data_IF_008997727178
#
_entry.id   IF_008997727178
#
_cell.length_a   1.000
_cell.length_b   1.000
_cell.length_c   1.000
_cell.angle_alpha   90.00
_cell.angle_beta   90.00
_cell.angle_gamma   90.00
#
_symmetry.space_group_name_H-M   'P 1'
#
loop_
_entity.id
_entity.type
_entity.pdbx_description
1 polymer ?
#
# COMPACT_ATOMS: atom_id res chain seq x y z
N UNK A 1 -23.68 10.64 -54.82
CA UNK A 1 -23.64 11.36 -53.07
C UNK A 1 -23.93 10.09 -52.43
N UNK A 2 -24.77 8.58 -51.96
CA UNK A 2 -24.78 7.84 -50.93
C UNK A 2 -23.37 7.12 -50.68
N UNK A 3 -22.57 7.02 -51.86
CA UNK A 3 -21.60 6.05 -52.16
C UNK A 3 -20.16 6.66 -51.85
N UNK A 4 -20.88 8.36 -51.34
CA UNK A 4 -19.30 8.96 -51.20
C UNK A 4 -19.42 9.12 -49.81
N UNK A 5 -20.51 8.99 -48.81
CA UNK A 5 -21.21 9.25 -47.35
C UNK A 5 -20.59 7.61 -47.09
N UNK A 6 -20.99 6.76 -47.56
CA UNK A 6 -20.58 5.42 -47.00
C UNK A 6 -18.95 5.27 -46.95
N UNK A 7 -18.45 5.62 -47.54
CA UNK A 7 -16.99 5.30 -48.04
C UNK A 7 -16.45 6.30 -46.50
N UNK A 8 -17.15 7.52 -46.18
CA UNK A 8 -16.12 8.31 -45.52
C UNK A 8 -16.48 7.70 -43.81
N UNK A 9 -17.72 7.21 -43.82
CA UNK A 9 -18.57 6.73 -42.22
C UNK A 9 -17.26 5.46 -42.56
N UNK A 10 -17.11 4.60 -43.36
CA UNK A 10 -16.41 2.94 -43.25
C UNK A 10 -14.76 3.96 -42.88
N UNK A 11 -14.16 5.12 -43.23
CA UNK A 11 -12.83 5.74 -43.22
C UNK A 11 -12.95 6.04 -41.70
N UNK A 12 -13.68 6.48 -40.73
CA UNK A 12 -13.99 7.08 -39.71
C UNK A 12 -14.29 6.12 -38.73
N UNK A 13 -14.72 5.05 -39.48
CA UNK A 13 -14.81 3.76 -38.21
C UNK A 13 -13.07 2.89 -38.34
N UNK A 14 -12.77 2.58 -39.04
CA UNK A 14 -11.22 2.48 -39.46
C UNK A 14 -10.06 3.54 -38.27
N UNK A 15 -10.43 4.46 -38.15
CA UNK A 15 -9.30 6.10 -37.63
C UNK A 15 -10.05 5.95 -36.03
N UNK A 16 -11.32 5.13 -35.68
CA UNK A 16 -10.92 4.87 -34.51
C UNK A 16 -10.95 3.41 -33.72
N UNK A 17 -10.20 3.02 -34.71
CA UNK A 17 -9.73 1.00 -34.47
C UNK A 17 -8.70 0.81 -34.20
N UNK A 18 -7.46 1.99 -34.33
CA UNK A 18 -5.93 2.04 -34.56
C UNK A 18 -5.36 2.62 -33.55
N UNK A 19 -5.68 2.98 -32.58
CA UNK A 19 -5.14 4.01 -31.59
C UNK A 19 -4.52 3.04 -30.17
N UNK A 20 -3.36 2.58 -29.78
CA UNK A 20 -2.73 1.68 -29.13
C UNK A 20 -3.37 2.62 -27.84
N UNK A 21 -3.61 1.28 -26.80
CA UNK A 21 -3.97 1.75 -25.49
C UNK A 21 -2.58 2.03 -24.87
N UNK A 22 -2.45 3.13 -23.69
CA UNK A 22 -1.37 3.40 -23.08
C UNK A 22 -1.36 2.12 -21.94
N UNK A 23 -0.24 1.46 -22.15
CA UNK A 23 0.31 0.68 -21.36
C UNK A 23 1.45 1.23 -20.04
N UNK A 24 0.42 0.85 -18.82
CA UNK A 24 0.83 1.30 -17.68
C UNK A 24 1.59 0.04 -16.73
N UNK A 25 2.85 -0.12 -16.10
CA UNK A 25 3.38 -0.90 -15.30
C UNK A 25 3.27 -0.49 -13.97
N UNK A 26 2.74 -1.60 -13.26
CA UNK A 26 3.00 -1.23 -11.49
C UNK A 26 3.85 -1.67 -10.86
N UNK A 27 4.58 -1.49 -9.64
CA UNK A 27 5.53 -2.46 -9.05
C UNK A 27 4.70 -2.83 -7.95
N UNK A 28 3.95 -2.46 -6.91
CA UNK A 28 3.45 -3.25 -5.82
C UNK A 28 1.72 -3.63 -5.96
N UNK A 29 1.32 -4.35 -5.87
CA UNK A 29 -0.31 -4.43 -5.51
C UNK A 29 -1.02 -3.26 -5.63
N UNK A 30 -1.28 -2.31 -4.15
CA UNK A 30 -1.93 -1.35 -3.90
C UNK A 30 -2.04 -1.00 -5.18
N UNK A 31 -1.13 0.06 -6.56
CA UNK A 31 -1.11 0.63 -7.27
C UNK A 31 -1.72 -0.14 -8.47
N UNK A 32 -1.33 -1.23 -8.44
CA UNK A 32 -2.50 -2.19 -9.78
C UNK A 32 -3.84 -1.76 -9.42
N UNK A 33 -4.63 -1.79 -8.18
CA UNK A 33 -5.74 -1.30 -7.51
C UNK A 33 -6.51 0.09 -8.01
N UNK A 34 -4.85 1.29 -7.64
CA UNK A 34 -5.05 2.03 -8.24
C UNK A 34 -5.19 3.09 -9.55
N UNK A 35 -4.45 2.17 -10.51
CA UNK A 35 -4.42 2.70 -11.58
C UNK A 35 -5.41 1.98 -12.43
N UNK A 36 -6.36 0.55 -12.40
CA UNK A 36 -7.06 0.03 -13.23
C UNK A 36 -8.17 1.01 -12.72
N UNK A 37 -8.60 0.87 -11.57
CA UNK A 37 -9.74 2.11 -11.05
C UNK A 37 -9.81 3.00 -11.73
N UNK A 38 -8.47 3.79 -11.98
CA UNK A 38 -8.81 5.25 -12.84
C UNK A 38 -8.76 5.24 -14.19
N UNK A 39 -8.20 4.18 -14.59
CA UNK A 39 -8.15 4.31 -16.36
C UNK A 39 -9.03 2.68 -16.97
N UNK A 40 -9.74 1.92 -16.29
CA UNK A 40 -10.68 1.20 -16.39
C UNK A 40 -9.75 0.31 -17.89
N UNK A 41 -10.94 0.25 -19.02
CA UNK A 41 -10.40 0.08 -20.13
C UNK A 41 -9.99 0.34 -20.82
N UNK A 42 -9.47 1.88 -20.79
CA UNK A 42 -8.85 2.80 -22.14
C UNK A 42 -7.20 2.41 -21.57
N UNK A 43 -6.58 2.10 -20.69
CA UNK A 43 -5.50 1.36 -20.81
C UNK A 43 -5.30 0.16 -20.48
N UNK A 44 -4.48 -0.38 -20.64
CA UNK A 44 -3.70 -1.48 -20.12
C UNK A 44 -2.68 -1.11 -18.83
N UNK A 45 -3.16 -2.35 -17.98
CA UNK A 45 -2.07 -1.98 -16.50
C UNK A 45 -1.30 -3.36 -16.95
N UNK A 46 -0.29 -3.57 -16.32
CA UNK A 46 0.74 -4.69 -16.38
C UNK A 46 1.49 -4.61 -15.36
N UNK A 47 1.00 -5.71 -14.42
CA UNK A 47 2.15 -5.93 -13.33
C UNK A 47 4.19 -6.39 -13.77
N UNK A 48 4.98 -5.72 -12.92
CA UNK A 48 5.95 -5.48 -13.48
C UNK A 48 6.50 -6.74 -12.90
N UNK A 49 5.99 -7.09 -11.75
CA UNK A 49 6.76 -8.44 -11.06
C UNK A 49 5.49 -9.12 -10.94
N UNK A 50 5.91 -10.40 -10.67
CA UNK A 50 4.70 -11.18 -10.00
C UNK A 50 4.36 -11.21 -8.62
N UNK A 51 3.48 -11.38 -8.06
CA UNK A 51 2.94 -10.81 -6.62
C UNK A 51 3.24 -12.37 -6.24
N UNK A 52 2.79 -13.56 -6.33
CA UNK A 52 3.28 -14.90 -6.30
C UNK A 52 4.58 -14.89 -5.42
N UNK A 53 5.00 -15.25 -4.14
CA UNK A 53 5.81 -15.11 -3.16
C UNK A 53 6.52 -13.86 -3.25
N UNK A 54 6.33 -12.99 -3.56
CA UNK A 54 6.88 -11.00 -3.88
C UNK A 54 7.34 -10.61 -2.54
N UNK A 55 8.37 -10.85 -2.38
CA UNK A 55 8.51 -9.80 -0.80
C UNK A 55 9.67 -8.93 -1.49
N UNK A 56 9.05 -7.54 -1.29
CA UNK A 56 9.31 -6.43 -2.01
C UNK A 56 11.10 -6.04 -0.99
N UNK A 57 11.31 -5.97 -0.19
CA UNK A 57 12.46 -5.87 0.85
C UNK A 57 13.47 -6.53 0.49
N UNK A 58 13.45 -7.93 0.00
CA UNK A 58 14.29 -8.99 -0.52
C UNK A 58 14.47 -9.41 -1.88
N UNK A 59 13.38 -9.04 -2.29
CA UNK A 59 13.23 -9.19 -4.08
C UNK A 59 14.71 -8.61 -5.18
N UNK A 60 15.29 -9.86 -6.10
CA UNK A 60 16.09 -9.76 -7.22
C UNK A 60 15.47 -9.73 -8.22
N UNK A 61 15.53 -8.69 -9.42
CA UNK A 61 15.14 -8.65 -10.64
C UNK A 61 15.30 -9.75 -11.70
N UNK A 62 14.54 -10.26 -12.10
CA UNK A 62 14.79 -10.73 -13.11
C UNK A 62 14.92 -10.83 -14.52
N UNK A 63 15.01 -11.69 -15.36
CA UNK A 63 14.56 -11.09 -17.14
C UNK A 63 13.33 -10.74 -17.56
N UNK A 64 12.63 -11.67 -16.91
CA UNK A 64 11.08 -11.39 -17.78
C UNK A 64 10.60 -10.12 -16.77
N UNK A 65 10.94 -9.61 -15.86
CA UNK A 65 10.48 -8.07 -15.09
C UNK A 65 11.24 -7.32 -15.73
N UNK A 66 12.14 -7.10 -16.64
CA UNK A 66 12.52 -6.77 -17.66
C UNK A 66 12.50 -6.32 -19.11
N UNK A 67 11.88 -7.90 -19.87
CA UNK A 67 11.22 -7.94 -20.79
C UNK A 67 9.61 -7.30 -20.35
N UNK A 68 9.47 -7.23 -19.38
CA UNK A 68 7.43 -6.27 -18.94
C UNK A 68 7.68 -5.40 -18.56
N UNK A 69 8.64 -4.99 -18.58
CA UNK A 69 9.23 -2.99 -18.39
C UNK A 69 9.33 -2.44 -19.48
N UNK A 70 10.26 -3.52 -20.71
CA UNK A 70 10.31 -3.00 -21.99
C UNK A 70 8.85 -3.00 -22.76
N UNK A 71 7.29 -3.59 -22.10
CA UNK A 71 6.36 -3.13 -23.05
C UNK A 71 5.90 -2.19 -22.34
N UNK A 72 5.86 -1.85 -21.78
CA UNK A 72 5.00 -0.91 -21.41
C UNK A 72 5.66 0.87 -21.28
N UNK A 73 4.66 1.76 -21.08
CA UNK A 73 5.09 3.12 -21.81
C UNK A 73 5.59 3.38 -20.29
N UNK A 74 5.01 3.40 -19.15
CA UNK A 74 4.92 4.36 -18.30
C UNK A 74 4.95 2.92 -17.04
N UNK A 75 5.53 3.49 -16.05
CA UNK A 75 5.67 2.73 -14.69
C UNK A 75 5.15 3.55 -13.49
N UNK A 76 4.48 2.95 -12.95
CA UNK A 76 4.16 3.89 -11.51
C UNK A 76 4.91 2.68 -10.24
N UNK A 77 5.57 3.76 -9.31
CA UNK A 77 6.57 3.31 -8.69
C UNK A 77 5.98 4.09 -7.10
N UNK A 78 6.47 3.09 -6.36
CA UNK A 78 6.35 3.96 -4.51
C UNK A 78 7.23 4.90 -4.38
N UNK A 79 8.52 4.89 -5.18
CA UNK A 79 9.38 5.98 -5.44
C UNK A 79 10.55 6.38 -4.02
N UNK A 80 9.53 6.14 -2.85
CA UNK A 80 10.49 6.61 -1.58
C UNK A 80 11.19 5.23 -0.78
N UNK A 81 11.33 4.23 -1.14
CA UNK A 81 12.31 3.28 -0.86
C UNK A 81 11.99 1.61 -0.44
N UNK A 82 10.67 1.38 -1.20
CA UNK A 82 9.71 0.13 -1.33
C UNK A 82 10.03 -0.69 -2.04
N UNK A 83 9.97 -0.04 -3.01
CA UNK A 83 10.39 -0.99 -4.55
C UNK A 83 11.54 -0.50 -5.61
N UNK A 84 12.82 -0.10 -5.27
CA UNK A 84 13.63 0.42 -5.60
C UNK A 84 14.87 -0.82 -6.06
N UNK A 85 14.26 -1.62 -6.46
CA UNK A 85 14.59 -3.11 -7.01
C UNK A 85 13.77 -2.76 -8.72
N UNK A 86 12.79 -1.86 -9.01
CA UNK A 86 12.71 -1.27 -10.07
C UNK A 86 13.17 -0.69 -10.97
N UNK A 87 14.56 0.34 -10.02
CA UNK A 87 15.44 1.37 -11.03
C UNK A 87 16.36 0.36 -11.47
N UNK A 88 16.69 -0.80 -11.14
CA UNK A 88 17.62 -1.59 -11.58
C UNK A 88 17.05 -2.62 -12.55
N UNK A 89 15.75 -2.48 -12.69
CA UNK A 89 15.25 -3.09 -14.25
C UNK A 89 15.09 -2.15 -15.58
N UNK A 90 14.40 -0.83 -14.89
CA UNK A 90 14.65 -0.08 -15.66
C UNK A 90 15.70 0.62 -16.04
N UNK A 91 16.88 0.22 -15.75
CA UNK A 91 18.31 0.59 -16.40
C UNK A 91 18.97 -0.02 -16.83
N UNK A 92 18.36 -1.59 -16.81
CA UNK A 92 18.64 -3.10 -17.80
C UNK A 92 17.60 -2.94 -19.41
N UNK A 93 16.41 -1.97 -18.98
CA UNK A 93 15.65 -1.69 -20.56
C UNK A 93 16.57 -0.95 -21.67
N UNK A 94 16.41 -1.03 -22.71
CA UNK A 94 17.12 -0.42 -23.97
C UNK A 94 16.74 1.11 -23.51
N UNK A 95 17.67 1.97 -23.89
CA UNK A 95 17.49 3.28 -23.89
C UNK A 95 16.52 3.96 -24.87
N UNK A 96 16.08 3.60 -26.04
CA UNK A 96 14.86 4.02 -26.28
C UNK A 96 13.53 3.00 -26.37
N UNK A 97 13.73 2.84 -24.94
CA UNK A 97 12.04 1.29 -24.45
C UNK A 97 11.94 2.16 -23.17
N UNK A 98 12.68 2.90 -22.61
CA UNK A 98 12.84 3.08 -21.50
C UNK A 98 11.36 3.74 -20.87
N UNK A 99 10.93 3.59 -19.85
CA UNK A 99 9.14 3.98 -19.49
C UNK A 99 9.43 5.14 -18.87
N UNK A 100 8.55 5.85 -18.95
CA UNK A 100 8.49 7.16 -17.69
C UNK A 100 7.99 6.88 -16.43
N UNK A 101 8.49 7.53 -15.71
CA UNK A 101 8.32 6.85 -14.15
C UNK A 101 7.38 7.74 -13.66
N UNK A 102 5.91 7.87 -13.04
CA UNK A 102 4.91 8.34 -12.41
C UNK A 102 5.67 8.11 -10.62
N UNK A 103 6.51 8.59 -9.93
CA UNK A 103 6.22 8.48 -8.87
C UNK A 103 5.09 8.75 -7.74
N UNK A 104 4.57 8.11 -7.20
CA UNK A 104 3.04 7.74 -6.59
C UNK A 104 3.22 9.02 -5.16
N UNK A 105 4.01 8.78 -4.27
CA UNK A 105 4.36 9.51 -3.83
C UNK A 105 4.94 10.85 -3.92
N UNK A 106 5.13 11.51 -4.39
CA UNK A 106 5.26 12.51 -5.59
C UNK A 106 4.63 13.56 -4.63
N UNK A 107 4.79 14.74 -3.42
CA UNK A 107 4.05 14.93 -2.47
C UNK A 107 2.98 14.67 -1.40
N UNK A 108 2.95 13.70 -1.27
CA UNK A 108 2.03 12.57 -0.62
C UNK A 108 3.11 13.09 1.19
N UNK A 109 2.50 13.59 2.52
CA UNK A 109 3.00 13.71 3.67
C UNK A 109 3.21 12.37 4.52
N UNK A 110 4.60 12.33 4.16
CA UNK A 110 5.67 11.53 5.00
C UNK A 110 6.02 11.37 6.83
N UNK A 111 5.92 10.16 7.05
CA UNK A 111 5.97 9.77 8.66
C UNK A 111 7.67 9.25 8.91
N UNK A 112 8.03 9.17 9.73
CA UNK A 112 9.02 9.00 10.26
C UNK A 112 8.44 7.71 10.92
N UNK A 113 9.60 6.57 10.64
CA UNK A 113 9.66 5.32 10.71
C UNK A 113 9.63 4.88 12.41
N UNK A 114 8.52 5.08 12.81
CA UNK A 114 8.45 4.96 14.80
C UNK A 114 9.12 3.58 15.22
N UNK A 115 10.06 4.28 16.50
CA UNK A 115 10.73 3.62 17.54
C UNK A 115 12.21 4.09 17.19
N UNK A 116 13.00 4.17 16.35
CA UNK A 116 14.12 4.74 15.41
C UNK A 116 14.73 5.43 16.83
N UNK A 117 15.49 4.77 17.28
CA UNK A 117 16.45 5.58 18.52
C UNK A 117 17.83 6.32 17.99
N UNK A 118 17.60 6.56 16.90
CA UNK A 118 18.82 7.90 16.48
C UNK A 118 17.75 8.85 15.62
N UNK A 119 18.60 9.94 15.67
CA UNK A 119 18.64 11.14 14.90
C UNK A 119 18.15 10.97 13.37
N UNK A 120 18.37 9.97 12.92
CA UNK A 120 17.97 10.20 11.72
C UNK A 120 16.54 9.51 11.25
N UNK A 121 15.71 10.26 10.88
CA UNK A 121 14.76 10.49 10.57
C UNK A 121 14.41 9.30 8.94
N UNK A 122 14.33 7.90 9.29
CA UNK A 122 13.77 7.32 8.66
C UNK A 122 12.53 7.37 7.81
N UNK A 123 12.66 7.84 7.07
CA UNK A 123 10.86 7.80 6.43
C UNK A 123 10.32 6.74 6.29
N UNK A 124 9.08 6.41 6.56
CA UNK A 124 8.49 5.25 6.24
C UNK A 124 7.67 5.01 5.09
N UNK A 125 8.33 3.78 3.97
CA UNK A 125 7.75 3.95 3.13
C UNK A 125 6.38 3.03 2.69
N UNK A 126 5.96 2.92 3.45
CA UNK A 126 4.49 2.03 3.68
C UNK A 126 3.06 2.99 3.99
N UNK A 127 3.45 3.78 2.69
CA UNK A 127 2.48 4.80 2.54
C UNK A 127 1.00 4.08 2.21
N UNK A 128 1.11 2.87 1.24
CA UNK A 128 0.03 1.99 1.15
C UNK A 128 -0.78 1.65 1.56
N UNK A 129 0.21 0.80 2.92
CA UNK A 129 -0.85 0.67 3.94
C UNK A 129 -1.72 1.68 5.04
N UNK A 130 -2.37 2.86 4.16
CA UNK A 130 -3.34 3.85 4.25
C UNK A 130 -4.29 4.41 3.49
N UNK A 131 -5.79 4.86 4.16
CA UNK A 131 -6.49 5.05 3.31
C UNK A 131 -6.14 6.29 2.67
N UNK A 132 -5.42 7.48 3.62
CA UNK A 132 -5.56 8.88 3.43
C UNK A 132 -4.21 8.97 2.59
N UNK A 133 -2.92 8.20 2.82
CA UNK A 133 -2.07 8.26 1.64
C UNK A 133 -2.39 7.62 0.09
N UNK A 134 -3.26 6.62 0.36
CA UNK A 134 -3.65 6.18 -0.87
C UNK A 134 -4.28 7.02 -1.50
N UNK A 135 -5.63 7.97 -1.13
CA UNK A 135 -5.58 8.94 -1.75
C UNK A 135 -5.34 10.00 -2.44
N UNK A 136 -4.27 10.35 -1.28
CA UNK A 136 -3.29 11.05 -2.49
C UNK A 136 -2.70 10.56 -3.44
N UNK A 137 -1.92 9.34 -3.50
CA UNK A 137 -1.52 8.18 -4.15
C UNK A 137 -2.53 8.49 -5.51
N UNK A 138 -3.47 8.18 -5.34
CA UNK A 138 -4.68 8.38 -6.69
C UNK A 138 -4.39 9.70 -7.24
N UNK A 139 -4.53 10.46 -6.77
CA UNK A 139 -4.70 11.98 -7.12
C UNK A 139 -3.32 12.28 -8.01
N UNK A 140 -2.24 12.22 -7.49
CA UNK A 140 -0.76 12.42 -8.05
C UNK A 140 -0.70 11.15 -9.53
N UNK A 141 -1.22 9.84 -9.42
CA UNK A 141 -1.07 9.03 -10.23
C UNK A 141 -2.21 9.25 -11.23
N UNK A 142 -3.61 10.01 -11.06
CA UNK A 142 -4.29 10.83 -11.77
C UNK A 142 -4.11 11.61 -12.74
N UNK A 143 -3.04 12.95 -12.49
CA UNK A 143 -3.00 13.57 -12.32
C UNK A 143 -1.82 13.89 -13.55
N UNK A 144 -0.62 13.07 -13.33
CA UNK A 144 0.39 12.39 -14.57
C UNK A 144 0.12 11.76 -15.40
N UNK A 145 -0.96 11.05 -15.59
CA UNK A 145 -1.90 9.84 -16.17
C UNK A 145 -2.40 10.73 -17.36
N UNK A 146 -3.07 12.04 -16.44
CA UNK A 146 -3.93 12.79 -17.39
C UNK A 146 -2.50 13.38 -18.80
N UNK A 147 -1.90 14.05 -17.94
CA UNK A 147 -0.31 14.46 -19.01
C UNK A 147 -0.09 13.55 -19.76
N UNK A 148 -0.10 11.98 -19.52
CA UNK A 148 0.37 11.06 -20.85
C UNK A 148 -0.33 11.08 -21.52
N UNK A 149 -1.85 11.15 -21.36
CA UNK A 149 -2.92 10.45 -22.25
C UNK A 149 -4.13 11.74 -22.03
N UNK A 150 -4.10 12.95 -22.30
CA UNK A 150 -5.18 13.73 -22.24
C UNK A 150 -6.44 13.74 -23.04
N UNK A 151 -6.38 12.71 -24.08
CA UNK A 151 -7.59 12.46 -24.70
C UNK A 151 -8.73 11.65 -23.16
N UNK A 152 -7.66 10.90 -22.75
CA UNK A 152 -8.69 10.31 -21.60
C UNK A 152 -9.18 11.02 -20.38
N UNK A 153 -8.62 12.41 -20.05
CA UNK A 153 -8.66 13.52 -18.87
C UNK A 153 -9.92 12.83 -18.28
N UNK A 154 -11.25 13.56 -18.93
CA UNK A 154 -12.23 13.74 -18.44
C UNK A 154 -12.73 12.18 -17.81
N UNK A 155 -12.32 11.37 -18.51
CA UNK A 155 -13.01 9.55 -17.66
C UNK A 155 -11.86 9.44 -17.05
N UNK A 156 -10.52 10.00 -16.52
CA UNK A 156 -9.46 9.59 -15.48
C UNK A 156 -9.98 10.71 -14.12
N UNK A 157 -10.27 11.79 -14.28
CA UNK A 157 -10.84 12.02 -13.31
C UNK A 157 -11.72 12.10 -12.73
N UNK A 158 -13.50 11.69 -13.49
CA UNK A 158 -14.03 10.91 -13.33
C UNK A 158 -13.81 9.58 -12.47
N UNK A 159 -13.51 8.74 -12.64
CA UNK A 159 -13.05 7.55 -12.18
C UNK A 159 -12.20 7.86 -10.98
N UNK A 160 -11.14 8.35 -11.14
CA UNK A 160 -10.58 8.74 -9.66
C UNK A 160 -11.14 9.28 -8.53
N UNK A 161 -12.05 10.65 -8.82
CA UNK A 161 -13.23 10.71 -7.89
C UNK A 161 -14.46 9.74 -7.11
N UNK A 162 -14.63 8.95 -8.07
CA UNK A 162 -15.36 7.76 -7.59
C UNK A 162 -14.70 6.69 -7.07
N UNK A 163 -13.41 6.67 -7.07
CA UNK A 163 -12.74 5.73 -6.43
C UNK A 163 -12.31 6.61 -4.89
N UNK A 164 -12.14 7.53 -5.06
CA UNK A 164 -11.33 8.66 -3.94
C UNK A 164 -12.76 8.33 -2.41
N UNK A 165 -14.16 8.64 -3.44
CA UNK A 165 -15.43 8.81 -2.73
C UNK A 165 -15.51 7.04 -1.75
N UNK A 166 -14.90 6.13 -2.78
CA UNK A 166 -15.23 4.56 -1.98
C UNK A 166 -14.51 4.48 -0.96
N UNK A 167 -12.97 5.21 -1.24
CA UNK A 167 -11.69 4.43 -0.21
C UNK A 167 -12.19 5.46 1.24
N UNK A 168 -12.63 7.01 0.79
CA UNK A 168 -13.50 7.94 2.18
C UNK A 168 -14.39 7.33 2.72
N UNK A 169 -15.24 6.04 2.19
CA UNK A 169 -16.39 5.70 2.60
C UNK A 169 -15.81 4.79 3.46
N UNK A 170 -14.62 3.97 3.15
CA UNK A 170 -14.24 2.92 3.83
C UNK A 170 -13.61 3.32 5.30
N UNK A 171 -12.74 4.44 5.29
CA UNK A 171 -12.22 4.67 6.28
C UNK A 171 -13.45 5.62 7.26
N UNK A 172 -14.26 6.25 6.70
CA UNK A 172 -15.37 6.37 7.80
C UNK A 172 -16.27 5.88 8.45
N UNK A 173 -16.62 4.41 7.70
CA UNK A 173 -17.42 3.56 8.16
C UNK A 173 -16.64 2.46 9.30
N UNK A 174 -15.35 2.53 9.15
CA UNK A 174 -14.48 2.11 10.40
C UNK A 174 -14.01 2.87 11.16
N UNK A 175 -13.87 4.39 11.28
CA UNK A 175 -14.12 5.50 12.43
C UNK A 175 -15.10 5.57 12.84
N UNK A 176 -16.70 5.57 12.45
CA UNK A 176 -17.79 5.83 13.28
C UNK A 176 -17.65 4.20 14.31
N UNK A 177 -16.99 3.43 13.80
CA UNK A 177 -17.79 2.28 15.13
C UNK A 177 -16.66 2.67 15.87
N UNK A 178 -15.58 2.94 16.21
CA UNK A 178 -14.49 3.39 17.33
C UNK A 178 -14.78 5.15 17.73
N UNK A 179 -15.61 6.07 16.86
CA UNK A 179 -15.32 7.26 17.49
C UNK A 179 -15.63 7.32 19.35
N UNK A 180 -16.01 6.93 19.96
CA UNK A 180 -16.17 7.37 20.89
C UNK A 180 -14.64 6.40 22.09
N UNK A 181 -13.81 6.25 21.18
CA UNK A 181 -12.79 5.57 21.87
C UNK A 181 -11.73 6.69 21.50
N UNK A 182 -10.86 7.51 22.26
CA UNK A 182 -9.43 8.12 22.09
C UNK A 182 -8.44 7.31 21.75
N UNK A 183 -7.76 7.54 20.46
CA UNK A 183 -6.88 6.43 20.05
C UNK A 183 -5.93 6.70 21.03
N UNK A 184 -5.53 7.79 21.80
CA UNK A 184 -4.39 8.40 22.07
C UNK A 184 -4.23 7.64 23.35
N UNK A 185 -5.32 6.71 23.91
CA UNK A 185 -5.49 6.00 25.36
C UNK A 185 -5.01 4.40 24.86
N UNK A 186 -4.91 4.25 23.91
CA UNK A 186 -4.54 2.42 23.34
C UNK A 186 -3.14 2.70 22.95
N UNK A 187 -2.47 1.56 23.39
CA UNK A 187 -0.34 1.86 23.43
C UNK A 187 -0.14 0.74 22.56
N UNK A 188 0.31 0.70 21.98
CA UNK A 188 0.44 0.18 20.51
C UNK A 188 2.00 -0.02 20.21
N UNK A 189 1.96 -1.54 20.52
CA UNK A 189 3.65 -2.20 19.64
C UNK A 189 3.33 -2.38 18.05
N UNK A 190 4.45 -2.83 17.47
CA UNK A 190 4.24 -3.44 16.21
C UNK A 190 5.50 -3.97 16.09
N UNK A 191 5.66 -5.64 15.55
CA UNK A 191 6.60 -5.96 15.28
C UNK A 191 7.73 -5.46 14.28
N UNK A 192 7.12 -5.21 13.16
CA UNK A 192 7.53 -4.86 12.14
C UNK A 192 7.35 -2.88 11.93
N UNK A 193 7.86 -2.35 11.36
CA UNK A 193 7.33 -0.66 11.23
C UNK A 193 6.51 -1.14 9.61
N UNK A 194 6.25 0.19 8.94
CA UNK A 194 5.04 -0.48 8.16
C UNK A 194 3.48 0.51 8.42
N UNK A 195 3.23 0.25 9.79
CA UNK A 195 1.43 0.21 9.93
C UNK A 195 1.31 1.87 10.32
N UNK A 196 2.45 2.98 10.80
CA UNK A 196 2.03 3.63 11.20
C UNK A 196 1.19 4.43 10.51
N UNK A 197 1.24 4.67 9.43
CA UNK A 197 0.29 5.44 8.64
C UNK A 197 -1.38 4.38 9.25
N UNK A 198 -1.04 3.66 9.03
CA UNK A 198 -2.82 2.90 9.04
C UNK A 198 -3.24 3.28 10.59
N UNK A 199 -2.17 2.89 11.93
CA UNK A 199 -2.42 3.73 13.40
C UNK A 199 -2.59 4.81 12.91
N UNK A 200 -2.20 5.85 13.04
CA UNK A 200 -2.73 7.12 12.82
C UNK A 200 -3.74 7.53 12.39
N UNK A 201 -4.31 6.81 11.44
CA UNK A 201 -5.75 6.73 10.71
C UNK A 201 -6.88 7.25 11.87
N UNK A 202 -6.77 6.27 12.99
CA UNK A 202 -7.11 5.86 14.46
C UNK A 202 -7.04 6.97 15.16
N UNK A 203 -5.82 7.59 15.16
CA UNK A 203 -5.14 8.45 16.20
C UNK A 203 -4.46 7.63 17.48
N UNK A 204 -4.25 6.71 16.87
CA UNK A 204 -2.83 5.57 17.45
C UNK A 204 -1.51 6.21 17.25
N UNK A 205 -0.57 6.11 17.99
CA UNK A 205 0.79 6.17 17.60
C UNK A 205 1.59 4.83 17.97
N UNK A 206 2.35 4.52 17.14
CA UNK A 206 2.99 3.39 17.91
C UNK A 206 4.14 3.48 18.49
N UNK A 207 4.18 2.82 19.86
CA UNK A 207 4.71 3.22 21.15
C UNK A 207 6.26 2.46 21.05
N UNK A 208 6.04 1.60 20.14
CA UNK A 208 7.41 1.07 19.83
C UNK A 208 7.30 0.05 18.58
N UNK A 209 8.62 -0.51 17.91
CA UNK A 209 8.64 -1.33 16.83
C UNK A 209 9.81 -2.47 17.64
N UNK A 210 9.22 -3.33 17.22
CA UNK A 210 9.74 -4.80 18.05
C UNK A 210 11.31 -5.02 17.75
N UNK A 211 10.95 -5.70 16.07
CA UNK A 211 11.87 -5.40 15.22
C UNK A 211 12.05 -4.90 14.12
N UNK A 212 13.15 -3.81 14.07
CA UNK A 212 13.44 -3.15 13.06
C UNK A 212 13.73 -3.21 12.29
N UNK A 213 14.34 -4.34 11.75
CA UNK A 213 14.73 -5.07 10.60
C UNK A 213 13.75 -6.23 9.89
N UNK A 214 13.32 -6.68 9.21
CA UNK A 214 13.21 -7.79 8.23
C UNK A 214 13.87 -8.90 7.85
N UNK A 215 12.98 -10.27 8.04
CA UNK A 215 13.54 -11.31 8.27
C UNK A 215 15.28 -11.10 9.11
N UNK A 216 15.48 -10.68 10.31
CA UNK A 216 16.38 -11.16 11.48
C UNK A 216 15.61 -11.80 11.99
N UNK A 217 16.81 -13.07 12.49
CA UNK A 217 16.36 -14.01 13.22
C UNK A 217 15.88 -13.52 14.85
N UNK A 218 15.19 -13.32 15.77
CA UNK A 218 15.18 -12.50 16.72
C UNK A 218 16.24 -13.54 17.90
N UNK A 219 16.70 -13.01 18.69
CA UNK A 219 17.81 -13.69 19.84
C UNK A 219 16.99 -13.38 20.85
N UNK A 220 17.13 -14.43 21.86
CA UNK A 220 16.64 -14.68 22.77
C UNK A 220 16.40 -13.76 24.12
N UNK A 221 17.86 -13.26 24.03
CA UNK A 221 18.05 -11.48 24.62
C UNK A 221 17.36 -10.36 23.80
N UNK A 222 17.58 -10.44 22.66
CA UNK A 222 16.03 -9.12 22.02
C UNK A 222 14.99 -9.71 21.93
N UNK A 223 14.91 -10.60 22.39
CA UNK A 223 13.33 -11.36 23.00
C UNK A 223 12.75 -11.06 24.34
N UNK A 224 13.65 -11.52 25.50
CA UNK A 224 13.68 -10.61 26.59
C UNK A 224 13.29 -8.69 26.29
N UNK A 225 14.08 -8.71 26.06
CA UNK A 225 14.35 -7.15 25.86
C UNK A 225 12.82 -6.76 25.69
N UNK A 226 12.39 -7.18 24.20
CA UNK A 226 10.62 -6.72 23.74
C UNK A 226 10.54 -6.60 25.33
N UNK A 227 10.32 -8.11 25.73
CA UNK A 227 9.42 -8.36 26.83
C UNK A 227 8.92 -7.47 27.98
N UNK A 228 10.53 -6.82 28.37
CA UNK A 228 10.60 -5.79 29.33
C UNK A 228 10.25 -4.29 28.88
N UNK A 229 10.46 -3.93 27.64
CA UNK A 229 9.66 -3.03 26.86
C UNK A 229 8.39 -2.91 26.96
N UNK A 230 7.50 -4.08 26.81
CA UNK A 230 6.06 -4.25 26.52
C UNK A 230 5.67 -4.09 28.16
N UNK A 231 6.09 -4.63 29.00
CA UNK A 231 5.40 -4.56 30.41
C UNK A 231 5.79 -2.60 30.86
N UNK A 232 7.03 -2.13 30.31
CA UNK A 232 7.54 -0.68 31.43
C UNK A 232 6.72 0.03 30.49
N UNK A 233 6.59 -0.09 28.97
CA UNK A 233 5.71 0.64 27.90
C UNK A 233 4.31 1.22 28.50
N UNK A 234 3.87 -0.33 29.34
CA UNK A 234 2.44 -1.11 29.11
C UNK A 234 1.89 -0.78 28.04
N UNK A 235 2.37 -1.53 26.88
CA UNK A 235 1.44 -2.29 25.75
C UNK A 235 0.01 -2.60 26.06
N UNK A 236 -0.48 -2.30 25.25
CA UNK A 236 -1.80 -2.94 25.28
C UNK A 236 -2.53 -3.92 24.14
N UNK A 237 -1.53 -3.73 23.01
CA UNK A 237 -1.97 -4.93 22.19
C UNK A 237 -0.38 -4.81 21.15
N UNK A 238 -0.09 -5.93 20.87
CA UNK A 238 0.78 -5.51 19.69
C UNK A 238 0.39 -6.01 18.12
N UNK A 239 0.93 -4.84 17.37
CA UNK A 239 0.55 -5.67 15.60
C UNK A 239 1.54 -6.19 14.75
N UNK A 240 1.23 -7.85 14.65
CA UNK A 240 1.98 -8.19 13.83
C UNK A 240 1.91 -8.34 12.01
N UNK A 241 2.61 -8.81 11.60
CA UNK A 241 2.23 -9.14 9.68
C UNK A 241 1.78 -10.60 10.11
N UNK A 242 0.40 -10.44 9.32
CA UNK A 242 0.24 -12.08 9.01
C UNK A 242 1.01 -13.14 8.60
N UNK A 243 2.20 -13.62 8.23
CA UNK A 243 3.16 -14.00 7.70
C UNK A 243 4.22 -13.90 9.24
N UNK A 244 4.22 -13.79 10.12
CA UNK A 244 5.09 -13.46 10.69
C UNK A 244 4.61 -14.77 11.89
N UNK A 245 6.01 -15.18 12.06
CA UNK A 245 6.45 -16.60 12.96
C UNK A 245 5.40 -16.28 14.66
N UNK A 246 4.88 -17.53 14.40
CA UNK A 246 3.82 -17.66 15.49
C UNK A 246 4.49 -18.22 16.79
N UNK A 247 5.56 -18.64 16.56
CA UNK A 247 6.60 -18.68 17.87
C UNK A 247 7.03 -17.62 19.08
N UNK A 248 7.66 -16.66 18.23
CA UNK A 248 7.83 -15.14 19.03
C UNK A 248 6.28 -14.48 19.49
N UNK A 249 5.54 -14.95 18.43
CA UNK A 249 4.08 -14.42 19.04
C UNK A 249 3.74 -14.90 20.18
N UNK A 250 3.62 -16.56 20.31
CA UNK A 250 3.48 -17.47 21.57
C UNK A 250 4.27 -17.11 22.94
N UNK A 251 5.66 -17.20 22.59
CA UNK A 251 6.26 -16.39 23.80
C UNK A 251 6.00 -15.22 24.52
N UNK A 252 6.08 -14.24 23.56
CA UNK A 252 5.58 -12.43 23.99
C UNK A 252 3.94 -12.98 25.03
N UNK A 253 3.00 -13.80 23.91
CA UNK A 253 1.40 -14.09 24.75
C UNK A 253 1.70 -14.29 26.34
N UNK A 254 2.69 -16.08 26.20
CA UNK A 254 2.86 -16.49 27.48
C UNK A 254 3.83 -15.47 28.48
N UNK A 255 4.61 -14.65 28.04
CA UNK A 255 5.42 -13.82 29.24
C UNK A 255 4.61 -13.04 29.72
N UNK A 256 3.61 -12.24 28.92
CA UNK A 256 2.98 -11.40 28.87
C UNK A 256 1.57 -11.00 29.24
N UNK A 257 0.76 -11.68 28.98
CA UNK A 257 -0.51 -11.70 28.74
C UNK A 257 -1.46 -10.71 27.51
N UNK A 258 -0.47 -10.69 26.77
CA UNK A 258 -0.50 -9.04 25.82
C UNK A 258 -1.58 -10.26 24.18
N UNK A 259 -2.48 -9.11 24.45
CA UNK A 259 -3.25 -9.55 22.48
C UNK A 259 -2.44 -9.04 21.82
N UNK A 260 -1.84 -10.37 20.69
CA UNK A 260 -1.34 -10.00 19.51
C UNK A 260 -2.32 -9.98 18.16
N UNK A 261 -2.67 -9.36 17.58
CA UNK A 261 -3.22 -9.20 16.15
C UNK A 261 -2.45 -8.86 14.98
N UNK A 262 -3.08 -10.03 14.17
CA UNK A 262 -2.34 -9.69 12.17
C UNK A 262 -2.90 -8.85 11.30
N UNK A 263 -2.04 -8.30 10.76
CA UNK A 263 -2.17 -7.09 9.69
C UNK A 263 -1.82 -7.56 8.10
N UNK A 264 -2.38 -7.46 7.51
CA UNK A 264 -1.70 -7.61 5.93
C UNK A 264 -0.77 -6.84 5.54
N UNK A 265 0.43 -7.40 4.54
CA UNK A 265 1.16 -6.18 4.22
C UNK A 265 0.97 -5.50 2.83
N UNK A 266 -0.56 -6.15 2.37
CA UNK A 266 -0.61 -5.48 0.76
C UNK A 266 -0.07 -5.88 -0.04
N UNK A 267 1.18 -6.28 0.06
CA UNK A 267 1.71 -6.42 -1.44
C UNK A 267 2.12 -8.00 -1.76
N UNK A 268 1.48 -8.66 -1.51
CA UNK A 268 1.14 -10.12 -1.90
C UNK A 268 -0.47 -10.26 -2.02
N UNK A 269 -0.96 -11.01 -3.42
CA UNK A 269 -2.55 -11.78 -3.82
C UNK A 269 -2.45 -11.45 -5.22
N UNK A 270 -3.95 -11.50 -5.53
CA UNK A 270 -4.03 -11.05 -6.82
C UNK A 270 -3.88 -10.18 -7.00
N UNK A 271 -3.81 -9.62 -8.83
CA UNK A 271 -3.96 -7.96 -8.93
C UNK A 271 -5.06 -8.27 -9.72
N UNK A 272 -6.15 -7.75 -9.02
CA UNK A 272 -7.33 -7.12 -9.27
C UNK A 272 -8.00 -5.61 -8.63
N UNK A 273 -8.87 -5.11 -9.96
CA UNK A 273 -8.87 -3.52 -9.54
C UNK A 273 -9.32 -3.34 -7.91
N UNK A 274 -10.11 -4.33 -7.36
CA UNK A 274 -10.53 -4.58 -5.70
C UNK A 274 -9.85 -5.11 -4.66
N UNK A 275 -8.41 -5.62 -5.06
CA UNK A 275 -7.77 -5.90 -4.07
C UNK A 275 -7.06 -5.31 -2.68
N UNK A 276 -6.73 -3.64 -3.38
CA UNK A 276 -6.20 -3.20 -2.31
C UNK A 276 -7.71 -2.51 -1.45
N UNK A 277 -8.53 -2.38 -1.67
CA UNK A 277 -10.11 -2.33 -1.10
C UNK A 277 -10.32 -3.41 -0.09
N UNK A 278 -10.00 -5.00 -0.71
CA UNK A 278 -10.26 -6.27 0.14
C UNK A 278 -9.26 -6.15 1.38
N UNK A 279 -7.87 -6.15 1.33
CA UNK A 279 -6.77 -6.13 2.15
C UNK A 279 -6.81 -4.86 3.06
N UNK A 280 -6.69 -3.72 2.76
CA UNK A 280 -7.07 -2.70 3.35
C UNK A 280 -8.18 -2.41 4.57
N UNK A 281 -9.58 -3.18 4.21
CA UNK A 281 -10.71 -3.33 4.65
C UNK A 281 -10.39 -4.10 5.90
N UNK A 282 -10.10 -5.63 5.47
CA UNK A 282 -9.70 -6.59 6.48
C UNK A 282 -8.93 -5.99 8.05
N UNK A 283 -7.60 -4.89 7.34
CA UNK A 283 -7.03 -4.14 8.51
C UNK A 283 -7.70 -3.03 9.41
N UNK A 284 -8.50 -2.56 8.47
CA UNK A 284 -9.07 -1.70 9.28
C UNK A 284 -10.12 -2.32 10.40
N UNK A 285 -10.91 -3.09 9.79
CA UNK A 285 -11.59 -4.52 10.79
C UNK A 285 -11.04 -4.59 12.17
N UNK A 286 -9.62 -5.02 12.07
CA UNK A 286 -8.77 -5.44 13.07
C UNK A 286 -8.38 -4.76 13.72
N UNK A 287 -8.19 -3.17 13.17
CA UNK A 287 -7.51 -1.92 14.03
C UNK A 287 -8.89 -1.52 15.09
N UNK A 288 -10.32 -2.06 14.29
CA UNK A 288 -11.72 -1.63 15.14
C UNK A 288 -11.58 -2.38 16.27
N UNK A 289 -11.63 -3.60 16.01
CA UNK A 289 -12.24 -4.74 16.94
C UNK A 289 -10.36 -4.55 17.98
N UNK A 290 -9.34 -4.35 17.72
CA UNK A 290 -8.58 -4.60 18.69
C UNK A 290 -8.91 -3.32 20.03
N UNK A 291 -9.04 -1.74 19.06
CA UNK A 291 -9.48 -0.79 20.56
C UNK A 291 -10.65 -1.34 20.86
N UNK A 292 -12.00 -1.80 20.24
CA UNK A 292 -12.91 -2.43 21.14
C UNK A 292 -12.68 -3.28 22.02
N UNK A 293 -11.83 -4.11 21.99
CA UNK A 293 -11.10 -5.43 23.02
C UNK A 293 -10.33 -4.76 24.15
N UNK A 294 -9.17 -3.38 23.77
CA UNK A 294 -8.59 -2.96 24.89
C UNK A 294 -9.40 -1.98 25.47
N UNK A 295 -10.57 -1.24 24.89
CA UNK A 295 -11.51 -0.61 26.03
C UNK A 295 -12.60 -1.02 26.53
N UNK A 296 -12.88 -2.67 26.22
CA UNK A 296 -13.71 -3.48 27.34
C UNK A 296 -12.41 -3.89 28.41
N UNK A 297 -11.33 -4.20 28.18
CA UNK A 297 -10.19 -4.78 29.14
C UNK A 297 -10.12 -3.45 30.16
N UNK A 298 -10.22 -2.22 29.65
CA UNK A 298 -9.83 -1.39 30.66
C UNK A 298 -11.01 -0.76 31.77
N UNK A 299 -12.38 -1.25 31.03
CA UNK A 299 -13.68 -0.79 31.93
C UNK A 299 -13.76 -1.90 32.97
N UNK A 300 -12.87 -3.27 32.92
CA UNK A 300 -13.45 -4.23 33.93
C UNK A 300 -11.87 -4.06 34.96
N UNK A 301 -10.93 -3.23 34.63
CA UNK A 301 -9.74 -3.18 35.79
C UNK A 301 -10.25 -1.76 36.67
N UNK A 302 -11.64 -1.35 36.01
CA UNK A 302 -11.62 -0.08 37.38
C UNK A 302 -12.95 -0.64 38.09
#
# INVERSE_FOLDING_TARGET
>A
MKKIIFVVFLILNTLLLGQEKLKIGITLLPYYSFVANIVKDRAEVIPIVKAEGFDSHTYQPKVEDIERASKVDVIVVNGIGHDEFVYKIIDAVDKNKKPVIINANKDVSLMPVAGTLNDEKILDSHTFISITAAIQQVHNITKELVKLDPKNKDFYLANSREYVKKLRKLKTDALKEVQNVNGGDVRVATFLGGYNYLLAEFGIDVKAVLEPTHGSQISMASLQKIIEKIKKDKIDIIFGEKNYSDEYVTIIKNETGIEVRKLEHLTTGAYTADSFEKFIKVDLDEVVSAIKYVKNKNKHKK
#
